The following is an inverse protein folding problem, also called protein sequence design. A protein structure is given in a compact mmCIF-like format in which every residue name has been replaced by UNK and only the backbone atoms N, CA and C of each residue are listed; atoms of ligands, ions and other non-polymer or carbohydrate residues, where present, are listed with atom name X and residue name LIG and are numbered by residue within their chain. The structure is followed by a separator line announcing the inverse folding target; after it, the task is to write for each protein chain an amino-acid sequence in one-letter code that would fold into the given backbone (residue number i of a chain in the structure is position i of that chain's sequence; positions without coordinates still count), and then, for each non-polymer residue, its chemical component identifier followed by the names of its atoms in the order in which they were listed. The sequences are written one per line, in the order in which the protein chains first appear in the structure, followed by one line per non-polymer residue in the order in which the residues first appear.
data_IF_804770267035
#
_entry.id   IF_804770267035
#
_cell.length_a   1.000
_cell.length_b   1.000
_cell.length_c   1.000
_cell.angle_alpha   90.00
_cell.angle_beta   90.00
_cell.angle_gamma   90.00
#
_symmetry.space_group_name_H-M   'P 1'
#
loop_
_entity.id
_entity.type
_entity.pdbx_description
1 polymer ?
#
# COMPACT_ATOMS: atom_id res chain seq x y z
N UNK A 1 32.57 8.27 1.01
CA UNK A 1 31.83 7.61 1.94
C UNK A 1 32.21 6.43 1.50
N UNK A 2 33.28 5.15 2.23
CA UNK A 2 33.73 4.32 1.39
C UNK A 2 32.17 3.01 1.75
N UNK A 3 32.33 1.77 1.16
CA UNK A 3 30.81 0.95 1.67
C UNK A 3 31.90 0.08 2.42
N UNK A 4 30.98 -0.25 4.15
CA UNK A 4 31.51 -1.24 5.01
C UNK A 4 31.37 -2.71 3.96
N UNK A 5 32.72 -3.42 4.05
CA UNK A 5 32.73 -4.77 3.14
C UNK A 5 32.04 -5.78 4.45
N UNK A 6 32.05 -5.47 5.45
CA UNK A 6 31.74 -6.66 6.65
C UNK A 6 30.11 -6.03 6.64
N UNK A 7 29.76 -5.21 6.26
CA UNK A 7 28.13 -5.14 6.74
C UNK A 7 27.40 -4.85 8.13
N UNK A 8 28.64 -4.56 8.70
CA UNK A 8 28.49 -4.57 9.92
C UNK A 8 27.07 -3.19 10.49
N UNK A 9 27.37 -2.23 9.79
CA UNK A 9 26.63 -0.98 10.02
C UNK A 9 24.53 -1.62 9.53
N UNK A 10 24.91 -2.01 8.44
CA UNK A 10 23.81 -2.64 7.85
C UNK A 10 23.00 -3.64 8.48
N UNK A 11 23.68 -5.13 8.95
CA UNK A 11 23.26 -5.61 9.65
C UNK A 11 22.69 -5.19 11.07
N UNK A 12 22.87 -4.43 11.91
CA UNK A 12 22.89 -3.55 13.13
C UNK A 12 21.11 -3.04 12.33
N UNK A 13 21.23 -2.35 11.40
CA UNK A 13 20.09 -1.67 10.62
C UNK A 13 18.91 -3.07 10.59
N UNK A 14 19.16 -4.21 10.02
CA UNK A 14 18.29 -5.13 9.99
C UNK A 14 17.76 -5.83 10.96
N UNK A 15 18.88 -6.00 12.05
CA UNK A 15 18.35 -6.32 13.47
C UNK A 15 17.24 -5.24 14.11
N UNK A 16 17.55 -4.27 13.88
CA UNK A 16 16.43 -2.83 14.44
C UNK A 16 15.31 -2.95 13.75
N UNK A 17 14.94 -3.05 12.24
CA UNK A 17 13.93 -2.92 11.78
C UNK A 17 13.19 -4.11 11.32
N UNK A 18 13.93 -5.31 10.91
CA UNK A 18 13.29 -6.79 11.00
C UNK A 18 12.80 -7.01 12.52
N UNK A 19 11.63 -7.81 12.59
CA UNK A 19 11.34 -8.45 13.52
C UNK A 19 12.12 -10.15 13.96
N UNK A 20 13.21 -10.03 12.71
CA UNK A 20 13.91 -11.38 12.30
C UNK A 20 15.19 -10.88 12.39
N UNK A 21 16.21 -12.12 12.76
CA UNK A 21 17.38 -12.21 12.91
C UNK A 21 18.07 -12.55 11.38
N UNK A 22 18.08 -11.82 9.77
CA UNK A 22 18.65 -12.37 9.01
C UNK A 22 19.76 -11.91 8.46
N UNK A 23 20.49 -12.60 7.72
CA UNK A 23 21.44 -11.69 7.20
C UNK A 23 21.05 -10.55 5.90
N UNK A 24 21.95 -9.63 5.72
CA UNK A 24 22.14 -9.17 4.25
C UNK A 24 21.40 -10.33 3.05
N UNK A 25 22.21 -11.31 2.79
CA UNK A 25 22.21 -12.10 1.37
C UNK A 25 20.91 -13.05 1.60
N UNK A 26 20.60 -13.61 3.00
CA UNK A 26 19.29 -13.84 3.21
C UNK A 26 18.09 -13.19 2.73
N UNK A 27 18.06 -11.81 3.08
CA UNK A 27 17.39 -10.69 3.09
C UNK A 27 16.83 -10.53 1.57
N UNK A 28 18.22 -10.30 0.91
CA UNK A 28 18.25 -10.34 -0.76
C UNK A 28 17.73 -11.92 -1.72
N UNK A 29 17.75 -12.78 -0.69
CA UNK A 29 17.19 -14.06 -1.30
C UNK A 29 15.77 -13.93 -1.41
N UNK A 30 15.25 -14.01 -0.13
CA UNK A 30 14.10 -13.61 -0.33
C UNK A 30 13.13 -12.39 -0.96
N UNK A 31 13.61 -11.45 -0.87
CA UNK A 31 13.44 -10.18 -2.30
C UNK A 31 13.33 -11.20 -3.67
N UNK A 32 14.16 -11.55 -4.21
CA UNK A 32 14.33 -11.62 -5.19
C UNK A 32 13.10 -13.20 -5.51
N UNK A 33 12.87 -13.85 -4.46
CA UNK A 33 12.27 -14.89 -4.46
C UNK A 33 10.44 -14.36 -4.52
N UNK A 34 10.50 -13.24 -3.84
CA UNK A 34 8.79 -12.65 -3.86
C UNK A 34 9.32 -11.91 -4.50
N UNK A 35 9.80 -11.66 -5.81
CA UNK A 35 9.62 -10.66 -6.57
C UNK A 35 9.31 -11.39 -7.93
N UNK A 36 9.79 -13.15 -7.98
CA UNK A 36 9.51 -13.97 -8.91
C UNK A 36 7.92 -14.43 -8.56
N UNK A 37 7.87 -14.60 -7.87
CA UNK A 37 6.40 -14.91 -7.08
C UNK A 37 5.31 -13.82 -7.02
N UNK A 38 5.86 -12.81 -6.91
CA UNK A 38 4.42 -12.16 -7.40
C UNK A 38 4.51 -11.80 -8.81
N UNK A 39 5.84 -11.68 -9.47
CA UNK A 39 5.39 -11.37 -11.13
C UNK A 39 4.94 -12.63 -11.68
N UNK A 40 4.99 -13.88 -11.18
CA UNK A 40 4.39 -14.92 -11.58
C UNK A 40 2.98 -14.85 -11.46
N UNK A 41 2.59 -14.57 -10.27
CA UNK A 41 1.01 -14.72 -10.10
C UNK A 41 0.46 -13.22 -10.94
N UNK A 42 0.85 -12.17 -11.51
CA UNK A 42 0.32 -11.06 -12.22
C UNK A 42 0.21 -11.43 -13.67
N UNK A 43 1.50 -12.44 -13.79
CA UNK A 43 1.52 -13.28 -15.55
C UNK A 43 -0.03 -13.78 -15.45
N UNK A 44 -0.46 -14.63 -14.02
CA UNK A 44 -1.73 -15.60 -14.03
C UNK A 44 -2.44 -14.81 -14.51
N UNK A 45 -2.60 -13.20 -13.47
CA UNK A 45 -4.09 -12.38 -13.43
C UNK A 45 -4.20 -12.19 -14.66
N UNK A 46 -3.33 -11.67 -15.33
CA UNK A 46 -3.42 -10.65 -16.43
C UNK A 46 -3.73 -12.06 -17.69
N UNK A 47 -3.73 -13.22 -17.98
CA UNK A 47 -4.04 -14.15 -18.91
C UNK A 47 -5.24 -14.57 -18.30
N UNK A 48 -5.92 -14.49 -17.16
CA UNK A 48 -7.76 -14.63 -16.62
C UNK A 48 -8.29 -13.55 -17.25
N UNK A 49 -7.62 -12.41 -17.14
CA UNK A 49 -8.46 -11.11 -17.84
C UNK A 49 -8.60 -11.32 -19.20
N UNK A 50 -7.98 -11.81 -19.88
CA UNK A 50 -8.02 -11.99 -21.23
C UNK A 50 -7.34 -10.91 -22.01
N UNK A 51 -6.25 -10.38 -21.38
CA UNK A 51 -5.27 -9.11 -21.92
C UNK A 51 -4.24 -10.22 -23.05
N UNK A 52 -4.02 -9.15 -23.82
CA UNK A 52 -2.98 -10.07 -24.76
C UNK A 52 -2.10 -8.84 -24.63
N UNK A 53 -0.83 -9.68 -23.74
CA UNK A 53 0.56 -8.63 -23.52
C UNK A 53 1.31 -8.83 -22.78
N UNK A 54 2.12 -8.39 -22.11
CA UNK A 54 2.80 -8.39 -20.91
C UNK A 54 2.08 -7.58 -19.63
N UNK A 55 2.27 -7.83 -18.07
CA UNK A 55 2.01 -7.13 -17.04
C UNK A 55 2.44 -5.73 -17.24
N UNK A 56 3.17 -5.32 -17.89
CA UNK A 56 4.14 -3.86 -17.96
C UNK A 56 2.57 -3.34 -19.03
N UNK A 57 2.30 -3.44 -20.03
CA UNK A 57 0.88 -3.28 -20.83
C UNK A 57 -0.43 -3.48 -20.32
N UNK A 58 -0.46 -4.13 -19.37
CA UNK A 58 -1.65 -4.48 -18.39
C UNK A 58 -1.53 -2.70 -17.62
N UNK A 59 -0.66 -2.51 -16.88
CA UNK A 59 -0.57 -1.12 -16.06
C UNK A 59 -0.44 -0.18 -17.07
N UNK A 60 0.17 -0.08 -17.82
CA UNK A 60 -0.37 0.90 -19.14
C UNK A 60 -1.32 1.38 -19.75
N UNK A 61 -2.43 0.15 -19.62
CA UNK A 61 -3.41 -0.09 -20.21
C UNK A 61 -4.39 0.24 -18.65
N UNK A 62 -4.13 0.32 -17.55
CA UNK A 62 -4.36 0.81 -16.27
C UNK A 62 -4.40 2.49 -16.03
N UNK A 63 -3.42 2.74 -16.60
CA UNK A 63 -2.52 4.26 -16.36
C UNK A 63 -3.79 5.08 -17.22
N UNK A 64 -3.55 4.70 -18.33
CA UNK A 64 -4.25 5.26 -19.64
C UNK A 64 -5.48 5.41 -19.68
N UNK A 65 -7.00 4.65 -18.63
CA UNK A 65 -7.52 4.71 -18.79
C UNK A 65 -8.39 5.25 -17.60
N UNK A 66 -9.37 6.71 -18.47
CA UNK A 66 -9.96 7.51 -17.77
C UNK A 66 -11.33 7.70 -17.38
N UNK A 67 -11.23 5.93 -16.59
CA UNK A 67 -12.66 5.80 -15.51
C UNK A 67 -11.84 5.01 -14.66
N UNK A 68 -10.64 5.39 -14.50
CA UNK A 68 -10.00 4.70 -13.26
C UNK A 68 -9.50 6.28 -12.27
N UNK A 69 -9.89 7.76 -12.77
CA UNK A 69 -9.46 8.50 -12.74
C UNK A 69 -10.42 9.79 -12.59
N UNK A 70 -10.27 10.36 -11.12
CA UNK A 70 -11.43 11.91 -10.94
C UNK A 70 -10.34 12.45 -10.44
N UNK A 71 -11.07 13.63 -11.27
CA UNK A 71 -10.24 15.36 -10.42
C UNK A 71 -11.11 15.83 -9.84
N UNK A 72 -11.97 15.46 -8.92
CA UNK A 72 -13.17 15.65 -7.85
C UNK A 72 -12.46 14.75 -6.74
N UNK A 73 -11.87 15.80 -5.83
CA UNK A 73 -11.63 15.85 -4.29
C UNK A 73 -12.59 14.82 -3.71
N UNK A 74 -13.39 15.04 -3.76
CA UNK A 74 -14.87 14.54 -2.83
C UNK A 74 -15.31 13.77 -3.14
N UNK A 75 -15.22 13.28 -4.59
CA UNK A 75 -15.66 11.94 -5.15
C UNK A 75 -14.66 11.24 -4.50
N UNK A 76 -13.45 11.62 -4.67
CA UNK A 76 -12.46 10.27 -4.10
C UNK A 76 -12.29 10.22 -3.00
N UNK A 77 -12.62 11.19 -1.69
CA UNK A 77 -12.82 10.68 -0.39
C UNK A 77 -14.45 9.93 0.11
N UNK A 78 -15.29 10.61 -0.19
CA UNK A 78 -16.31 9.09 -0.50
C UNK A 78 -15.66 8.26 -1.07
N UNK A 79 -15.57 7.52 -2.41
CA UNK A 79 -15.15 6.09 -2.62
C UNK A 79 -14.21 5.82 -1.59
N UNK A 80 -12.88 6.33 -0.52
CA UNK A 80 -12.56 5.88 0.26
C UNK A 80 -13.38 5.89 1.85
N UNK A 81 -14.76 6.48 1.81
CA UNK A 81 -15.33 6.17 2.92
C UNK A 81 -15.89 4.91 2.55
N UNK A 82 -16.75 4.84 1.41
CA UNK A 82 -17.57 3.84 1.10
C UNK A 82 -16.59 2.50 1.42
N UNK A 83 -15.43 2.69 0.55
CA UNK A 83 -14.80 0.99 0.94
C UNK A 83 -14.11 0.62 1.80
N UNK A 84 -14.28 1.72 2.89
CA UNK A 84 -13.71 1.38 4.57
C UNK A 84 -14.79 1.01 5.17
N UNK A 85 -16.02 1.59 5.15
CA UNK A 85 -16.75 1.65 6.29
C UNK A 85 -17.91 0.51 5.60
N UNK A 86 -18.11 0.28 4.29
CA UNK A 86 -19.15 -0.42 3.24
C UNK A 86 -19.02 -1.47 3.12
N UNK A 87 -17.40 -1.76 2.45
CA UNK A 87 -16.84 -2.67 2.15
C UNK A 87 -16.24 -3.70 2.90
N UNK A 88 -15.26 -2.97 3.32
CA UNK A 88 -14.11 -3.51 4.73
C UNK A 88 -14.91 -3.93 5.48
N UNK A 89 -15.39 -2.57 6.73
CA UNK A 89 -15.78 -3.12 7.69
C UNK A 89 -17.02 -4.34 8.46
N UNK A 90 -18.19 -4.33 7.36
CA UNK A 90 -18.79 -5.91 7.32
C UNK A 90 -17.92 -7.06 7.44
N UNK A 91 -16.96 -7.19 6.67
CA UNK A 91 -16.31 -8.54 6.39
C UNK A 91 -15.23 -8.30 8.14
N UNK A 92 -15.07 -7.73 8.47
CA UNK A 92 -13.93 -7.72 9.26
C UNK A 92 -13.98 -8.85 10.36
N UNK A 93 -15.18 -9.58 11.24
CA UNK A 93 -15.64 -9.58 11.89
C UNK A 93 -15.74 -11.39 11.23
N UNK A 94 -15.84 -11.99 10.20
CA UNK A 94 -15.97 -13.03 9.24
C UNK A 94 -14.10 -13.57 9.79
N UNK A 95 -13.10 -12.77 9.84
CA UNK A 95 -11.47 -12.86 9.34
C UNK A 95 -10.63 -12.28 10.99
N UNK A 96 -11.75 -11.56 11.72
CA UNK A 96 -11.09 -11.06 13.15
C UNK A 96 -11.64 -11.50 14.21
N UNK A 97 -11.15 -12.60 14.91
CA UNK A 97 -11.91 -12.63 16.58
C UNK A 97 -12.21 -11.44 17.57
N UNK A 98 -11.24 -10.20 17.31
CA UNK A 98 -11.10 -9.71 18.23
C UNK A 98 -10.74 -7.78 17.38
N UNK A 99 -12.03 -7.19 17.15
CA UNK A 99 -12.40 -5.85 16.50
C UNK A 99 -11.89 -4.76 17.29
N UNK A 100 -11.04 -4.17 18.07
CA UNK A 100 -10.87 -3.09 18.50
C UNK A 100 -12.45 -2.40 18.56
N UNK A 101 -12.88 -1.48 19.81
CA UNK A 101 -13.92 -0.63 19.39
C UNK A 101 -13.46 0.71 19.75
N UNK A 102 -12.52 1.65 18.76
CA UNK A 102 -12.13 2.90 18.31
C UNK A 102 -12.73 3.04 17.15
N UNK A 103 -13.08 4.53 17.23
CA UNK A 103 -13.68 5.21 16.24
C UNK A 103 -12.76 5.28 15.10
N UNK A 104 -12.62 5.18 13.79
CA UNK A 104 -11.71 5.70 12.63
C UNK A 104 -12.64 6.77 11.73
N UNK A 105 -11.53 7.60 11.38
CA UNK A 105 -11.92 8.67 10.19
C UNK A 105 -11.22 8.57 9.16
N UNK A 106 -12.11 8.96 7.88
CA UNK A 106 -11.31 9.17 6.69
C UNK A 106 -11.31 10.15 6.46
N UNK A 107 -10.20 11.26 6.21
CA UNK A 107 -10.08 12.40 5.92
C UNK A 107 -9.29 13.06 4.89
N UNK A 108 -9.62 14.00 4.12
CA UNK A 108 -8.42 14.84 3.48
C UNK A 108 -7.48 15.31 4.10
N UNK A 109 -5.94 14.73 3.68
CA UNK A 109 -4.82 15.06 4.50
C UNK A 109 -4.53 16.55 3.84
N UNK A 110 -3.88 17.07 5.59
CA UNK A 110 -3.43 18.85 5.77
C UNK A 110 -2.97 19.03 4.78
N UNK A 111 -1.67 18.66 4.54
CA UNK A 111 -0.74 18.59 3.22
C UNK A 111 -0.51 17.53 2.32
N UNK A 112 0.23 17.70 1.37
CA UNK A 112 0.70 17.61 0.28
C UNK A 112 2.01 16.88 0.55
N UNK A 113 1.83 15.41 0.73
CA UNK A 113 2.68 14.66 1.11
C UNK A 113 2.78 13.44 -0.22
N UNK A 114 3.32 12.62 1.08
CA UNK A 114 2.69 10.74 0.77
C UNK A 114 0.69 10.49 0.33
N UNK A 115 0.85 9.52 -0.34
CA UNK A 115 -0.68 9.54 -1.11
C UNK A 115 -1.51 9.24 -0.17
N UNK A 116 -1.33 8.16 0.91
CA UNK A 116 -2.07 8.45 2.22
C UNK A 116 -1.29 8.26 3.33
N UNK A 117 -1.93 8.35 4.87
CA UNK A 117 -1.19 8.44 6.33
C UNK A 117 -2.36 7.79 7.18
N UNK A 118 -2.02 6.89 8.04
CA UNK A 118 -2.75 6.65 9.49
C UNK A 118 -1.95 7.04 10.55
N UNK A 119 -2.97 7.94 11.24
CA UNK A 119 -2.79 8.08 12.75
C UNK A 119 -3.36 7.32 13.86
N UNK A 120 -2.85 6.85 14.86
CA UNK A 120 -3.47 6.20 15.79
C UNK A 120 -4.50 7.02 16.66
N UNK A 121 -5.40 6.07 17.06
CA UNK A 121 -6.20 6.58 18.33
C UNK A 121 -5.35 7.00 19.16
N UNK A 122 -6.30 7.94 19.93
CA UNK A 122 -5.67 8.30 21.40
C UNK A 122 -7.00 7.77 22.57
N UNK A 123 -6.99 8.26 23.78
CA UNK A 123 -7.88 8.71 24.45
C UNK A 123 -9.00 9.35 23.92
N UNK A 124 -8.83 11.03 23.34
CA UNK A 124 -9.37 11.65 23.41
C UNK A 124 -9.46 12.41 21.80
N UNK A 125 -8.96 11.03 20.84
CA UNK A 125 -8.86 11.68 19.34
C UNK A 125 -8.80 10.22 18.60
N UNK A 126 -9.90 9.72 17.86
CA UNK A 126 -10.28 9.03 16.87
C UNK A 126 -8.68 8.32 15.69
N UNK A 127 -8.75 7.27 15.89
CA UNK A 127 -7.72 6.97 14.58
C UNK A 127 -7.94 7.53 12.97
N UNK A 128 -7.37 7.79 12.58
CA UNK A 128 -7.37 8.96 11.40
C UNK A 128 -6.89 7.99 9.92
N UNK A 129 -7.46 7.77 8.76
CA UNK A 129 -6.69 7.79 8.05
C UNK A 129 -6.90 8.83 6.68
N UNK A 130 -5.83 9.73 6.57
CA UNK A 130 -5.89 10.80 6.08
C UNK A 130 -5.14 10.58 4.37
N UNK A 131 -6.13 11.23 3.64
CA UNK A 131 -5.71 10.71 1.90
C UNK A 131 -5.57 11.96 1.18
N UNK A 132 -4.52 12.13 0.13
CA UNK A 132 -3.83 12.78 -0.39
C UNK A 132 -4.96 13.15 -1.73
N UNK A 133 -5.08 14.58 -1.34
CA UNK A 133 -5.98 14.65 -2.81
C UNK A 133 -5.84 15.82 -3.73
N UNK A 134 -4.16 16.16 -3.17
CA UNK A 134 -3.99 17.65 -4.07
C UNK A 134 -3.69 17.69 -4.92
N UNK A 135 -3.09 16.27 -5.58
CA UNK A 135 -3.15 15.89 -7.17
C UNK A 135 -3.67 14.56 -7.59
N UNK A 136 -4.52 14.51 -7.85
CA UNK A 136 -5.42 13.04 -7.75
C UNK A 136 -5.00 12.33 -9.49
N UNK A 137 -4.65 13.55 -10.32
CA UNK A 137 -4.39 13.29 -11.40
C UNK A 137 -2.66 12.63 -11.91
N UNK A 138 -2.16 13.16 -10.53
CA UNK A 138 -0.53 12.44 -10.91
C UNK A 138 0.14 11.15 -10.58
N UNK A 139 0.40 10.57 -11.79
CA UNK A 139 0.98 9.72 -11.10
C UNK A 139 2.61 9.29 -11.06
N UNK A 140 2.87 8.90 -9.92
CA UNK A 140 4.16 9.49 -9.17
C UNK A 140 4.91 7.79 -9.72
N UNK A 141 5.43 7.48 -10.70
CA UNK A 141 5.66 6.60 -11.19
C UNK A 141 7.47 6.35 -10.80
#
# INVERSE_FOLDING_TARGET
MAWDPTHNYYRACLRWHLSFNMTPEEVHAVGLKEVDRISGNMNQIVRKIGLRGSVKDFFDSLLNDSRFYSNNSDIILEQYRKTVFERINPQLSRFFKAIPNVPLKVEKSAFDGNGGTYSGASEDTPGVFSVNLFRPLEVFV
#
